data_IF_969853022792
#
_entry.id   IF_969853022792
#
_cell.length_a   1.000
_cell.length_b   1.000
_cell.length_c   1.000
_cell.angle_alpha   90.00
_cell.angle_beta   90.00
_cell.angle_gamma   90.00
#
_symmetry.space_group_name_H-M   'P 1'
#
loop_
_entity.id
_entity.type
_entity.pdbx_description
1 polymer ?
#
# COMPACT_ATOMS: atom_id res chain seq x y z
N UNK A 1 -18.94 16.42 36.58
CA UNK A 1 -17.95 15.22 36.42
C UNK A 1 -19.10 14.32 35.09
N UNK A 2 -18.20 14.77 33.96
CA UNK A 2 -18.65 13.27 33.20
C UNK A 2 -18.00 12.57 32.77
N UNK A 3 -18.24 11.38 32.87
CA UNK A 3 -17.48 10.26 32.75
C UNK A 3 -17.07 10.38 30.88
N UNK A 4 -15.98 10.03 30.60
CA UNK A 4 -16.04 10.16 29.38
C UNK A 4 -15.95 8.22 29.09
N UNK A 5 -16.52 7.40 28.64
CA UNK A 5 -16.89 5.98 28.36
C UNK A 5 -15.92 6.07 27.03
N UNK A 6 -14.92 5.16 27.20
CA UNK A 6 -14.18 5.03 25.94
C UNK A 6 -15.12 4.34 25.24
N UNK A 7 -16.10 4.34 24.14
CA UNK A 7 -16.64 3.79 22.62
C UNK A 7 -15.56 3.08 21.77
N UNK A 8 -14.99 1.76 22.19
CA UNK A 8 -14.07 1.23 21.47
C UNK A 8 -15.08 0.39 20.68
N UNK A 9 -15.05 1.56 19.62
CA UNK A 9 -15.91 0.86 18.06
C UNK A 9 -15.04 -0.18 16.86
N UNK A 10 -15.13 -1.03 17.46
CA UNK A 10 -14.64 -2.56 16.49
C UNK A 10 -15.64 -2.15 15.24
N UNK A 11 -15.15 -1.69 14.13
CA UNK A 11 -16.09 -1.98 12.90
C UNK A 11 -15.43 -3.09 12.25
N UNK A 12 -16.59 -4.02 13.04
CA UNK A 12 -16.39 -5.83 12.33
C UNK A 12 -16.93 -5.16 10.88
N UNK A 13 -16.14 -5.34 9.56
CA UNK A 13 -16.83 -5.93 8.69
C UNK A 13 -18.38 -6.00 8.60
N UNK A 14 -19.04 -5.40 7.68
CA UNK A 14 -20.78 -5.90 7.88
C UNK A 14 -20.83 -7.37 7.44
N UNK A 15 -21.47 -7.63 8.55
CA UNK A 15 -21.00 -9.48 8.45
C UNK A 15 -22.05 -10.13 7.26
N UNK A 16 -23.12 -9.42 7.11
CA UNK A 16 -24.07 -9.66 6.86
C UNK A 16 -24.10 -10.12 5.49
N UNK A 17 -23.83 -9.90 4.49
CA UNK A 17 -23.79 -9.91 2.93
C UNK A 17 -22.83 -10.30 2.36
N UNK A 18 -21.26 -11.30 3.16
CA UNK A 18 -20.38 -11.87 2.90
C UNK A 18 -20.70 -13.55 3.05
N UNK A 19 -20.46 -14.24 1.77
CA UNK A 19 -20.37 -15.86 2.58
C UNK A 19 -18.92 -16.19 3.66
N UNK A 20 -18.80 -17.41 3.70
CA UNK A 20 -17.95 -17.22 4.67
C UNK A 20 -16.81 -17.10 4.24
N UNK A 21 -16.36 -18.08 2.90
CA UNK A 21 -15.20 -17.87 2.24
C UNK A 21 -14.61 -16.28 1.90
N UNK A 22 -15.41 -15.59 1.50
CA UNK A 22 -15.00 -14.50 1.22
C UNK A 22 -14.55 -13.71 2.20
N UNK A 23 -14.92 -13.60 3.80
CA UNK A 23 -14.71 -13.01 4.73
C UNK A 23 -13.00 -13.30 4.96
N UNK A 24 -12.66 -14.50 4.59
CA UNK A 24 -11.13 -15.35 4.66
C UNK A 24 -10.39 -14.55 3.67
N UNK A 25 -11.46 -14.02 2.45
CA UNK A 25 -10.76 -13.83 1.80
C UNK A 25 -9.83 -11.87 1.93
N UNK A 26 -10.58 -11.62 2.62
CA UNK A 26 -10.85 -10.17 2.98
C UNK A 26 -9.97 -9.69 4.20
N UNK A 27 -9.73 -10.77 4.98
CA UNK A 27 -9.33 -10.91 6.73
C UNK A 27 -7.98 -11.54 6.21
N UNK A 28 -7.33 -12.14 4.69
CA UNK A 28 -6.02 -12.92 4.28
C UNK A 28 -5.48 -11.57 3.30
N UNK A 29 -6.01 -10.61 3.27
CA UNK A 29 -5.90 -9.80 2.16
C UNK A 29 -5.22 -8.71 3.36
N UNK A 30 -5.18 -8.41 4.32
CA UNK A 30 -4.97 -7.61 5.56
C UNK A 30 -5.73 -6.20 5.66
N UNK A 31 -6.53 -5.98 4.56
CA UNK A 31 -7.44 -5.04 4.23
C UNK A 31 -8.05 -4.35 5.38
N UNK A 32 -7.59 -3.74 6.46
CA UNK A 32 -7.79 -3.12 7.49
C UNK A 32 -8.28 -1.77 7.21
N UNK A 33 -9.35 -1.63 6.08
CA UNK A 33 -9.67 -0.27 5.94
C UNK A 33 -10.71 0.22 6.85
N UNK A 34 -10.58 0.76 7.90
CA UNK A 34 -11.42 1.96 8.53
C UNK A 34 -12.29 3.18 7.88
N UNK A 35 -13.60 2.79 7.61
CA UNK A 35 -14.15 3.83 7.04
C UNK A 35 -15.81 4.26 7.56
N UNK A 36 -16.13 5.59 7.17
CA UNK A 36 -17.44 5.97 7.82
C UNK A 36 -18.23 5.22 6.98
N UNK A 37 -19.30 4.43 7.62
CA UNK A 37 -20.94 3.57 7.58
C UNK A 37 -21.49 4.98 6.53
N UNK A 38 -21.29 6.05 6.79
CA UNK A 38 -22.41 7.22 6.07
C UNK A 38 -22.44 7.16 4.60
N UNK A 39 -21.73 6.41 3.60
CA UNK A 39 -22.33 6.45 2.07
C UNK A 39 -21.45 5.53 1.41
N UNK A 40 -21.19 4.48 2.33
CA UNK A 40 -20.92 2.98 1.07
C UNK A 40 -21.73 2.87 1.00
N UNK A 41 -21.44 2.39 -0.97
CA UNK A 41 -22.08 1.19 -1.40
C UNK A 41 -21.84 0.01 -1.17
N UNK A 42 -22.50 -1.28 -1.08
CA UNK A 42 -21.95 -2.39 -0.27
C UNK A 42 -21.47 -2.87 -2.37
N UNK A 43 -20.03 -3.01 -2.26
CA UNK A 43 -19.65 -3.93 -3.31
C UNK A 43 -20.65 -4.73 -3.76
N UNK A 44 -20.54 -4.64 -5.15
CA UNK A 44 -21.16 -5.74 -5.97
C UNK A 44 -20.95 -7.34 -5.51
N UNK A 45 -21.21 -8.35 -5.59
CA UNK A 45 -21.30 -9.49 -5.29
C UNK A 45 -20.34 -10.19 -6.81
N UNK A 46 -20.55 -9.67 -7.31
CA UNK A 46 -19.68 -9.18 -8.97
C UNK A 46 -17.74 -8.85 -8.80
N UNK A 47 -18.21 -7.72 -8.42
CA UNK A 47 -17.16 -7.00 -7.89
C UNK A 47 -15.61 -8.04 -6.89
N UNK A 48 -16.19 -8.92 -6.05
CA UNK A 48 -15.28 -9.67 -5.12
C UNK A 48 -15.11 -10.94 -5.61
N UNK A 49 -16.17 -11.27 -6.60
CA UNK A 49 -15.75 -12.56 -7.11
C UNK A 49 -14.88 -12.56 -8.03
N UNK A 50 -14.51 -11.33 -8.98
CA UNK A 50 -13.95 -11.33 -9.89
C UNK A 50 -11.74 -11.01 -9.85
N UNK A 51 -11.75 -10.71 -8.21
CA UNK A 51 -10.56 -10.69 -7.71
C UNK A 51 -9.54 -11.64 -7.65
N UNK A 52 -10.07 -12.80 -7.56
CA UNK A 52 -9.04 -13.98 -7.31
C UNK A 52 -8.75 -14.71 -8.84
N UNK A 53 -9.68 -14.05 -9.91
CA UNK A 53 -9.20 -14.48 -11.31
C UNK A 53 -8.52 -13.51 -11.62
N UNK A 54 -8.44 -12.35 -11.86
CA UNK A 54 -7.93 -11.22 -12.03
C UNK A 54 -6.11 -12.06 -11.42
N UNK A 55 -6.62 -12.01 -9.86
CA UNK A 55 -5.13 -12.02 -9.60
C UNK A 55 -4.27 -13.80 -10.41
N UNK A 56 -4.97 -14.63 -10.85
CA UNK A 56 -4.55 -15.58 -11.37
C UNK A 56 -4.08 -15.37 -12.54
N UNK A 57 -4.67 -14.30 -13.40
CA UNK A 57 -4.07 -13.91 -14.71
C UNK A 57 -2.76 -13.43 -14.54
N UNK A 58 -2.87 -12.72 -13.55
CA UNK A 58 -1.25 -11.54 -13.35
C UNK A 58 -0.46 -12.59 -12.99
N UNK A 59 -0.61 -13.92 -12.12
CA UNK A 59 0.26 -14.73 -11.47
C UNK A 59 0.67 -15.44 -12.61
N UNK A 60 0.11 -16.34 -12.80
CA UNK A 60 0.22 -17.17 -14.41
C UNK A 60 0.53 -16.73 -15.59
N UNK A 61 -0.24 -15.77 -16.00
CA UNK A 61 -0.07 -15.11 -17.43
C UNK A 61 1.33 -14.47 -17.26
N UNK A 62 1.63 -13.32 -16.06
CA UNK A 62 2.10 -12.07 -16.57
C UNK A 62 3.59 -12.88 -15.48
N UNK A 63 3.29 -13.70 -14.69
CA UNK A 63 4.72 -14.06 -13.63
C UNK A 63 4.82 -13.41 -12.52
N UNK A 64 4.03 -12.38 -12.41
CA UNK A 64 4.16 -11.57 -11.39
C UNK A 64 3.75 -12.42 -9.53
N UNK A 65 4.27 -12.53 -8.75
CA UNK A 65 3.68 -13.12 -7.43
C UNK A 65 2.88 -12.32 -6.78
N UNK A 66 2.30 -11.58 -7.22
CA UNK A 66 1.04 -10.53 -6.50
C UNK A 66 0.13 -11.11 -5.64
N UNK A 67 -0.77 -10.11 -4.34
CA UNK A 67 -1.91 -10.63 -4.06
C UNK A 67 -2.60 -9.29 -4.47
N UNK A 68 -3.80 -9.47 -3.74
CA UNK A 68 -5.36 -9.01 -4.66
C UNK A 68 -5.44 -7.36 -4.40
N UNK A 69 -4.10 -6.75 -3.97
CA UNK A 69 -3.93 -5.15 -3.39
C UNK A 69 -4.55 -4.48 -4.27
N UNK A 70 -3.99 -3.97 -5.46
CA UNK A 70 -4.23 -3.54 -6.52
C UNK A 70 -5.85 -3.52 -6.62
N UNK A 71 -6.21 -5.25 -6.84
CA UNK A 71 -7.10 -5.58 -7.69
C UNK A 71 -8.18 -4.76 -6.58
N UNK A 72 -7.93 -5.09 -5.77
CA UNK A 72 -8.98 -4.06 -4.70
C UNK A 72 -9.62 -2.84 -4.21
N UNK A 73 -8.00 -2.25 -4.86
CA UNK A 73 -8.15 -0.76 -4.66
C UNK A 73 -8.99 0.10 -5.73
N UNK A 74 -8.98 -0.64 -6.87
CA UNK A 74 -9.56 -0.57 -8.65
C UNK A 74 -11.07 -0.86 -8.20
N UNK A 75 -11.23 -1.93 -7.42
CA UNK A 75 -12.87 -2.69 -7.88
C UNK A 75 -13.54 -2.44 -6.07
N UNK A 76 -13.18 -1.80 -5.59
CA UNK A 76 -13.57 -1.64 -4.11
C UNK A 76 -13.66 -0.06 -3.33
N UNK A 77 -12.78 0.81 -4.20
CA UNK A 77 -12.37 2.19 -3.46
C UNK A 77 -13.95 3.21 -3.66
N UNK A 78 -13.88 3.91 -3.04
CA UNK A 78 -15.02 5.03 -3.04
C UNK A 78 -15.06 6.22 -2.80
N UNK A 79 -15.18 7.32 -3.60
CA UNK A 79 -14.96 8.86 -3.25
C UNK A 79 -15.03 9.13 -1.92
N UNK A 80 -13.99 10.12 -1.37
CA UNK A 80 -14.47 10.62 -0.10
C UNK A 80 -13.89 9.86 1.38
N UNK A 81 -13.39 8.70 0.73
CA UNK A 81 -14.02 7.71 1.77
C UNK A 81 -12.63 7.35 1.94
N UNK A 82 -11.58 7.83 1.79
CA UNK A 82 -9.86 7.66 1.92
C UNK A 82 -9.41 8.75 3.66
N UNK A 83 -9.64 9.84 3.60
CA UNK A 83 -8.96 10.66 4.36
C UNK A 83 -10.17 11.80 5.35
N UNK A 84 -10.07 11.73 6.55
CA UNK A 84 -10.59 12.37 7.19
C UNK A 84 -10.20 13.78 7.51
N UNK A 85 -9.17 14.90 6.65
CA UNK A 85 -8.57 15.92 7.00
C UNK A 85 -8.18 16.41 5.30
N UNK A 86 -8.47 17.86 5.57
CA UNK A 86 -8.35 18.06 4.33
C UNK A 86 -6.81 18.50 3.78
N UNK A 87 -6.18 17.61 2.74
CA UNK A 87 -5.15 17.01 2.04
C UNK A 87 -5.19 16.57 0.95
N UNK A 88 -4.93 17.04 -0.03
CA UNK A 88 -4.23 16.54 -1.63
C UNK A 88 -3.43 15.15 -1.55
N UNK A 89 -3.70 14.61 -2.08
CA UNK A 89 -2.68 13.72 -2.46
C UNK A 89 -1.92 13.89 -3.92
N UNK A 90 -0.56 14.08 -3.72
CA UNK A 90 0.91 14.28 -4.42
C UNK A 90 1.25 12.86 -5.22
N UNK A 91 1.22 12.53 -6.63
CA UNK A 91 1.76 11.08 -6.56
C UNK A 91 2.73 11.91 -8.03
N UNK A 92 4.63 11.50 -7.32
CA UNK A 92 5.12 11.72 -8.17
C UNK A 92 6.16 11.10 -9.20
N UNK A 93 6.05 10.63 -10.14
CA UNK A 93 6.85 10.03 -11.00
C UNK A 93 8.66 10.38 -10.85
N UNK A 94 9.06 8.83 -10.25
CA UNK A 94 10.73 8.56 -11.18
C UNK A 94 11.36 8.52 -12.10
N UNK A 95 10.29 8.62 -13.03
CA UNK A 95 10.42 8.77 -14.73
C UNK A 95 10.81 6.80 -15.24
N UNK A 96 11.04 6.00 -14.11
CA UNK A 96 11.01 4.64 -14.24
C UNK A 96 10.07 3.76 -15.28
N UNK A 97 10.03 3.55 -15.97
CA UNK A 97 8.62 2.72 -16.97
C UNK A 97 8.42 1.03 -16.65
N UNK A 98 10.16 0.47 -16.33
CA UNK A 98 10.05 -0.98 -16.85
C UNK A 98 9.29 -1.97 -16.11
N UNK A 99 8.92 -3.16 -16.22
CA UNK A 99 7.68 -3.62 -15.95
C UNK A 99 8.27 -4.14 -14.54
N UNK A 100 7.15 -4.84 -13.66
CA UNK A 100 8.17 -5.35 -12.31
C UNK A 100 8.81 -6.95 -12.90
N UNK A 101 8.13 -7.34 -13.88
CA UNK A 101 8.36 -8.88 -14.64
C UNK A 101 10.15 -9.30 -15.28
N UNK A 102 10.76 -7.90 -15.56
CA UNK A 102 11.83 -7.30 -16.17
C UNK A 102 13.30 -7.58 -15.19
N UNK A 103 12.56 -7.56 -13.34
CA UNK A 103 13.62 -7.55 -12.40
C UNK A 103 13.10 -8.55 -11.52
N UNK A 104 14.17 -8.95 -11.24
CA UNK A 104 13.65 -10.08 -10.25
C UNK A 104 13.01 -9.74 -8.91
N UNK A 105 13.90 -8.30 -8.45
CA UNK A 105 13.96 -8.19 -7.10
C UNK A 105 12.49 -7.98 -6.29
N UNK A 106 11.25 -7.71 -7.18
CA UNK A 106 9.92 -8.24 -6.54
C UNK A 106 9.66 -9.51 -6.43
N UNK A 107 9.82 -10.57 -7.15
CA UNK A 107 9.40 -11.83 -6.46
C UNK A 107 10.66 -12.72 -5.80
N UNK A 108 11.59 -11.94 -5.36
CA UNK A 108 12.84 -12.08 -5.25
C UNK A 108 12.64 -11.88 -3.73
N UNK A 109 11.74 -10.51 -3.33
CA UNK A 109 11.03 -10.52 -2.43
C UNK A 109 9.90 -11.44 -1.76
N UNK A 110 9.09 -11.51 -2.07
CA UNK A 110 7.93 -12.43 -2.40
C UNK A 110 8.71 -14.14 -1.64
N UNK A 111 9.39 -14.39 -2.33
CA UNK A 111 10.43 -15.29 -1.78
C UNK A 111 10.93 -15.30 -0.55
N UNK A 112 11.57 -14.24 -0.11
CA UNK A 112 12.44 -14.28 1.04
C UNK A 112 11.29 -13.53 2.31
N UNK A 113 10.21 -13.25 2.11
CA UNK A 113 9.43 -13.27 3.06
C UNK A 113 8.75 -14.73 3.37
N UNK A 114 8.41 -15.37 2.05
CA UNK A 114 8.01 -16.91 2.58
C UNK A 114 9.03 -18.00 3.00
N UNK A 115 10.09 -17.54 2.84
CA UNK A 115 10.82 -18.32 3.34
C UNK A 115 11.12 -17.74 4.97
N UNK A 116 11.28 -16.80 5.24
CA UNK A 116 11.09 -16.00 6.50
C UNK A 116 10.01 -16.72 7.75
N UNK A 117 8.55 -16.69 6.98
CA UNK A 117 7.25 -17.42 7.43
C UNK A 117 7.32 -18.55 7.40
N UNK A 118 8.00 -18.99 6.75
CA UNK A 118 8.43 -21.08 6.88
C UNK A 118 9.30 -21.24 7.80
N UNK A 119 10.37 -20.59 8.11
CA UNK A 119 10.84 -20.83 9.61
C UNK A 119 10.11 -20.46 10.79
N UNK A 120 9.55 -19.35 10.86
CA UNK A 120 8.75 -18.53 12.05
C UNK A 120 7.76 -19.99 12.08
N UNK A 121 6.94 -20.49 11.06
CA UNK A 121 5.59 -21.41 11.44
C UNK A 121 6.01 -22.60 11.86
N UNK A 122 7.65 -23.07 12.27
CA UNK A 122 7.58 -24.46 12.72
C UNK A 122 7.92 -24.11 14.44
N UNK A 123 7.46 -22.77 14.67
CA UNK A 123 7.73 -22.45 15.85
C UNK A 123 6.14 -22.17 16.35
N UNK A 124 5.31 -22.17 15.50
CA UNK A 124 3.68 -22.10 15.51
C UNK A 124 3.06 -23.67 15.98
N UNK A 125 2.08 -23.48 17.24
CA UNK A 125 1.46 -24.77 17.77
C UNK A 125 0.36 -24.95 17.00
N UNK A 126 0.18 -24.34 15.95
CA UNK A 126 -1.23 -24.56 14.95
C UNK A 126 -0.62 -25.16 13.27
N UNK A 127 -0.70 -26.11 12.53
CA UNK A 127 -0.16 -26.90 11.68
C UNK A 127 -0.83 -26.80 10.64
N UNK A 128 -1.55 -25.75 10.28
CA UNK A 128 -2.59 -26.11 9.15
C UNK A 128 -1.31 -25.01 8.14
N UNK A 129 -0.32 -25.53 7.43
CA UNK A 129 0.93 -25.45 6.42
C UNK A 129 0.95 -24.28 5.52
N UNK A 130 0.60 -23.43 5.15
CA UNK A 130 0.83 -22.32 3.80
C UNK A 130 1.89 -21.97 4.47
N UNK A 131 3.15 -21.22 3.96
CA UNK A 131 3.81 -20.55 4.25
C UNK A 131 3.65 -19.09 3.55
N UNK A 132 2.88 -18.79 4.21
CA UNK A 132 2.40 -16.78 3.85
C UNK A 132 2.53 -16.48 5.20
N UNK A 133 3.40 -15.29 5.18
CA UNK A 133 3.39 -14.45 6.15
C UNK A 133 2.48 -14.13 7.02
N UNK A 134 1.23 -13.85 6.88
CA UNK A 134 -0.09 -13.46 7.34
C UNK A 134 -0.26 -14.80 8.27
N UNK A 135 0.08 -15.97 8.35
CA UNK A 135 -0.07 -16.77 8.84
C UNK A 135 0.67 -16.84 10.37
N UNK A 136 1.81 -16.35 10.41
CA UNK A 136 2.91 -16.02 11.53
C UNK A 136 2.02 -15.38 12.42
N UNK A 137 1.89 -15.68 13.71
CA UNK A 137 1.28 -14.38 14.91
C UNK A 137 2.07 -13.40 15.39
N UNK A 138 2.26 -12.39 15.37
CA UNK A 138 3.73 -11.47 15.76
C UNK A 138 4.03 -11.59 17.21
N UNK A 139 3.63 -12.21 17.86
CA UNK A 139 4.22 -12.56 19.54
C UNK A 139 5.33 -13.67 18.64
N UNK A 140 5.07 -14.82 18.11
CA UNK A 140 6.01 -15.63 17.23
C UNK A 140 7.19 -14.86 16.68
N UNK A 141 6.80 -13.85 15.57
CA UNK A 141 7.88 -13.34 15.13
C UNK A 141 9.05 -12.72 16.06
N UNK A 142 8.50 -11.69 17.23
CA UNK A 142 9.35 -11.37 17.90
C UNK A 142 10.12 -12.02 18.87
N UNK A 143 9.29 -13.16 19.62
CA UNK A 143 10.18 -14.44 20.19
C UNK A 143 11.23 -14.75 19.29
N UNK A 144 10.88 -15.16 18.15
CA UNK A 144 12.08 -15.76 17.43
C UNK A 144 12.97 -15.01 15.88
N UNK A 145 12.72 -13.61 15.55
CA UNK A 145 13.17 -13.20 14.71
C UNK A 145 14.70 -12.86 14.77
N UNK A 146 15.12 -13.32 15.67
CA UNK A 146 16.76 -13.45 16.01
C UNK A 146 17.46 -14.51 15.51
N UNK A 147 16.37 -16.00 15.14
CA UNK A 147 16.33 -17.03 14.42
C UNK A 147 16.64 -16.97 12.51
N UNK A 148 16.42 -15.86 12.23
CA UNK A 148 16.21 -15.52 10.76
C UNK A 148 17.63 -15.11 10.43
N UNK A 149 17.84 -15.33 9.50
CA UNK A 149 19.06 -14.75 8.96
C UNK A 149 18.74 -13.20 8.66
N UNK A 150 20.21 -12.16 8.66
CA UNK A 150 20.12 -11.24 8.70
C UNK A 150 19.14 -10.57 7.31
N UNK A 151 19.33 -11.17 6.23
CA UNK A 151 18.36 -10.13 4.96
C UNK A 151 16.92 -10.54 5.41
N UNK A 152 16.51 -11.94 5.70
CA UNK A 152 15.04 -12.34 6.24
C UNK A 152 14.16 -12.07 7.25
N UNK A 153 15.09 -11.39 8.50
CA UNK A 153 15.31 -10.96 9.75
C UNK A 153 14.56 -9.57 8.94
N UNK A 154 14.92 -8.88 8.25
CA UNK A 154 14.89 -7.75 7.40
C UNK A 154 13.49 -7.39 6.99
N UNK A 155 13.52 -8.46 6.31
CA UNK A 155 11.78 -8.43 5.30
C UNK A 155 10.22 -9.11 6.03
N UNK A 156 11.16 -9.79 7.28
CA UNK A 156 9.68 -9.87 8.33
C UNK A 156 9.97 -8.83 9.04
N UNK A 157 10.54 -8.18 9.32
CA UNK A 157 10.28 -6.83 10.17
C UNK A 157 9.53 -5.72 9.52
N UNK A 158 9.59 -5.69 8.16
CA UNK A 158 9.10 -4.79 7.29
C UNK A 158 7.40 -5.34 7.03
N UNK A 159 7.26 -6.37 6.89
CA UNK A 159 5.89 -7.07 6.73
C UNK A 159 5.41 -6.44 8.12
N UNK A 160 6.04 -7.48 9.39
CA UNK A 160 5.25 -6.88 10.97
C UNK A 160 4.97 -5.46 10.85
N UNK A 161 6.18 -4.75 11.26
CA UNK A 161 5.73 -2.93 11.27
C UNK A 161 5.10 -2.29 10.83
N UNK A 162 4.84 -2.80 9.13
CA UNK A 162 3.55 -2.53 8.26
C UNK A 162 2.49 -2.65 8.62
N UNK A 163 2.22 -3.88 9.08
CA UNK A 163 0.45 -4.50 9.38
C UNK A 163 0.54 -3.54 10.81
N UNK A 164 1.93 -3.46 12.01
CA UNK A 164 1.21 -2.78 13.08
C UNK A 164 1.09 -1.25 12.56
N UNK A 165 1.84 -0.22 11.93
CA UNK A 165 1.14 1.13 11.17
C UNK A 165 -0.04 1.02 10.40
N UNK A 166 -0.49 0.21 9.77
CA UNK A 166 -2.27 -0.14 9.33
C UNK A 166 -2.90 -0.17 10.27
N UNK A 167 -2.93 -1.06 11.15
CA UNK A 167 -3.98 -0.96 12.15
C UNK A 167 -3.93 0.16 13.20
N UNK A 168 -3.13 1.21 13.29
CA UNK A 168 -3.21 2.16 13.78
C UNK A 168 -3.56 3.62 12.61
N UNK A 169 -3.74 2.94 11.32
CA UNK A 169 -4.71 3.95 10.52
C UNK A 169 -6.22 4.14 10.80
N UNK A 170 -6.29 5.47 10.97
CA UNK A 170 -7.48 5.85 10.85
C UNK A 170 -7.62 7.07 12.19
N UNK A 171 -6.19 7.19 12.69
CA UNK A 171 -6.08 8.07 13.70
C UNK A 171 -4.97 9.54 12.86
N UNK A 172 -5.42 10.70 12.60
CA UNK A 172 -4.62 12.17 12.33
C UNK A 172 -3.02 11.87 12.17
N UNK A 173 -2.47 11.31 13.04
CA UNK A 173 -1.05 11.51 13.51
C UNK A 173 -0.85 10.23 12.58
N UNK A 174 -1.36 9.21 12.07
CA UNK A 174 -1.18 8.00 11.46
C UNK A 174 -0.69 8.31 9.81
N UNK A 175 -1.15 9.58 9.15
CA UNK A 175 -1.44 10.61 7.99
C UNK A 175 0.37 11.13 7.99
N UNK A 176 0.72 11.46 8.87
CA UNK A 176 2.08 12.14 9.20
C UNK A 176 3.64 10.87 8.77
N UNK A 177 3.41 9.63 8.61
CA UNK A 177 3.91 8.39 8.68
C UNK A 177 4.84 8.05 7.77
N UNK A 178 5.72 8.96 7.22
CA UNK A 178 7.32 8.21 6.83
C UNK A 178 7.55 7.67 6.81
N UNK A 179 8.19 6.74 7.74
CA UNK A 179 8.47 5.48 8.83
C UNK A 179 7.98 4.28 7.99
N UNK A 180 7.14 4.22 7.08
CA UNK A 180 6.76 3.03 5.61
C UNK A 180 7.97 3.33 4.82
N UNK A 181 7.65 4.59 4.26
CA UNK A 181 8.66 4.41 3.22
C UNK A 181 10.17 4.36 3.40
N UNK A 182 10.92 4.73 4.51
CA UNK A 182 12.08 4.55 5.27
C UNK A 182 12.06 2.64 5.23
N UNK A 183 11.19 2.22 5.88
CA UNK A 183 11.67 0.42 5.91
C UNK A 183 11.29 -0.04 4.80
N UNK A 184 10.31 0.40 3.89
CA UNK A 184 10.62 0.02 2.19
C UNK A 184 11.84 0.01 1.82
N UNK A 185 13.00 1.23 2.12
CA UNK A 185 13.94 1.63 1.39
C UNK A 185 15.04 0.82 2.36
N UNK A 186 15.14 0.40 3.59
CA UNK A 186 15.79 -0.14 4.74
C UNK A 186 15.63 -1.16 5.26
N UNK A 187 14.65 -1.56 5.48
CA UNK A 187 14.03 -3.50 5.51
C UNK A 187 13.79 -3.83 4.24
N UNK A 188 12.96 -3.59 3.42
CA UNK A 188 12.46 -4.47 2.27
C UNK A 188 13.55 -4.12 0.91
N UNK A 189 14.51 -3.28 1.13
CA UNK A 189 15.55 -3.47 0.35
C UNK A 189 14.27 -2.96 -1.41
N UNK A 190 13.49 -2.58 -1.33
CA UNK A 190 12.39 -2.40 -2.85
C UNK A 190 13.07 -0.96 -3.19
N UNK A 191 13.71 0.24 -3.19
CA UNK A 191 13.42 1.67 -3.06
C UNK A 191 15.24 1.61 -4.66
N UNK A 192 15.30 2.11 -5.44
CA UNK A 192 15.79 2.13 -6.54
C UNK A 192 16.11 3.66 -6.49
N UNK A 193 17.73 4.19 -6.63
CA UNK A 193 18.26 5.64 -6.54
C UNK A 193 17.19 6.72 -6.92
N UNK A 194 16.69 6.52 -8.26
CA UNK A 194 15.36 7.69 -8.42
C UNK A 194 14.76 8.05 -7.43
N UNK A 195 13.89 6.97 -6.91
CA UNK A 195 12.63 6.50 -6.28
C UNK A 195 13.11 7.09 -4.95
N UNK A 196 14.36 6.97 -4.61
CA UNK A 196 14.69 7.39 -3.18
C UNK A 196 14.99 8.43 -2.87
N UNK A 197 15.57 8.89 -4.13
CA UNK A 197 15.90 10.54 -4.08
C UNK A 197 14.31 11.76 -4.27
N UNK A 198 13.80 10.81 -4.47
CA UNK A 198 12.23 11.63 -5.20
C UNK A 198 11.49 11.67 -3.79
N UNK A 199 11.79 10.63 -2.84
CA UNK A 199 10.96 9.76 -1.69
C UNK A 199 11.74 11.14 -0.92
N UNK A 200 13.18 11.38 -0.72
CA UNK A 200 14.02 12.12 0.05
C UNK A 200 13.68 13.49 -0.33
N UNK A 201 13.20 14.41 -1.42
CA UNK A 201 12.76 15.55 -2.39
C UNK A 201 11.61 16.10 -1.09
N UNK A 202 10.25 14.66 -1.33
CA UNK A 202 9.27 14.55 -0.52
C UNK A 202 9.03 14.90 0.62
N UNK A 203 9.99 14.60 1.41
CA UNK A 203 10.42 14.57 3.02
C UNK A 203 10.69 16.21 3.23
N UNK A 204 11.52 16.53 2.23
CA UNK A 204 11.95 17.84 2.38
C UNK A 204 11.14 18.95 2.21
N UNK A 205 9.75 19.16 1.34
CA UNK A 205 8.91 19.72 0.42
C UNK A 205 8.34 20.37 1.80
N UNK A 206 8.00 21.77 1.84
CA UNK A 206 7.04 22.05 2.97
C UNK A 206 5.55 21.75 2.51
N UNK A 207 4.73 21.83 3.66
CA UNK A 207 3.43 20.83 3.38
C UNK A 207 2.77 19.38 3.26
N UNK A 208 4.51 18.64 2.72
CA UNK A 208 3.79 17.39 2.80
C UNK A 208 3.57 16.65 4.29
N UNK A 209 2.82 16.20 4.69
CA UNK A 209 2.39 15.48 5.56
C UNK A 209 3.16 14.07 5.87
N UNK A 210 2.79 13.10 4.75
CA UNK A 210 3.78 12.47 4.62
C UNK A 210 4.02 11.71 3.53
N UNK A 211 4.77 10.79 3.45
CA UNK A 211 5.28 10.31 1.97
C UNK A 211 5.64 8.78 1.45
N UNK A 212 5.70 7.57 1.23
CA UNK A 212 5.85 6.55 0.65
C UNK A 212 6.19 6.16 -0.27
N UNK A 213 6.74 5.03 -1.21
CA UNK A 213 6.76 4.55 -2.22
C UNK A 213 5.01 4.20 -2.51
N UNK A 214 4.28 4.16 -4.06
CA UNK A 214 3.63 3.53 -4.39
C UNK A 214 3.37 2.04 -5.23
N UNK A 215 2.96 1.05 -4.61
CA UNK A 215 3.07 0.09 -5.37
C UNK A 215 4.30 -0.77 -4.90
N UNK A 216 5.23 -1.79 -5.55
CA UNK A 216 5.92 -2.76 -5.12
C UNK A 216 7.35 -2.13 -4.80
N UNK A 217 7.96 -0.83 -5.24
CA UNK A 217 9.25 -0.15 -5.38
C UNK A 217 9.46 -0.88 -6.83
N UNK A 218 11.12 -0.78 -6.83
CA UNK A 218 12.33 -0.97 -8.03
C UNK A 218 11.88 0.02 -9.22
N UNK A 219 10.73 0.52 -9.11
CA UNK A 219 10.74 1.85 -10.00
C UNK A 219 9.05 2.68 -9.68
N UNK A 220 8.59 3.42 -10.32
CA UNK A 220 7.16 4.11 -10.34
C UNK A 220 7.02 5.42 -9.70
N UNK A 221 6.24 5.59 -8.61
CA UNK A 221 6.22 6.61 -8.10
C UNK A 221 6.16 6.82 -6.61
N UNK A 222 6.68 8.29 -6.30
CA UNK A 222 6.06 8.26 -4.12
C UNK A 222 4.82 8.81 -4.57
N UNK A 223 4.26 8.44 -3.57
CA UNK A 223 3.04 9.12 -3.11
C UNK A 223 3.04 9.89 -2.00
N UNK A 224 2.40 11.04 -1.24
CA UNK A 224 2.08 12.04 -0.57
C UNK A 224 1.05 12.60 -0.31
N UNK A 225 0.91 12.64 0.84
CA UNK A 225 -0.55 13.32 1.28
C UNK A 225 0.29 14.83 1.52
N UNK A 226 -0.26 15.62 0.90
CA UNK A 226 0.09 17.28 1.25
C UNK A 226 -1.46 18.46 1.83
N UNK A 227 -1.07 19.46 2.68
CA UNK A 227 -1.65 20.23 2.46
C UNK A 227 -2.40 20.95 1.84
N UNK A 228 -3.73 20.63 1.36
CA UNK A 228 -4.47 21.44 0.36
C UNK A 228 -3.98 22.87 -0.14
N UNK A 229 -3.73 23.77 0.65
CA UNK A 229 -3.22 25.14 0.51
C UNK A 229 -2.06 25.37 -0.34
N UNK A 230 -0.97 24.46 -0.26
CA UNK A 230 0.32 24.37 0.05
C UNK A 230 0.76 23.40 -1.67
N UNK A 231 -0.40 22.03 -2.03
CA UNK A 231 0.00 20.96 -3.16
C UNK A 231 0.53 21.61 -4.57
N UNK A 232 0.39 22.59 -4.71
CA UNK A 232 0.38 23.25 -6.14
C UNK A 232 2.19 23.94 -6.35
N UNK A 233 2.50 24.93 -4.77
CA UNK A 233 3.67 24.97 -4.52
C UNK A 233 5.09 24.40 -4.15
N UNK A 234 4.57 22.71 -3.20
CA UNK A 234 4.96 21.93 -3.09
C UNK A 234 4.97 20.97 -4.60
N UNK A 235 4.12 20.67 -5.46
CA UNK A 235 4.73 20.05 -6.94
C UNK A 235 5.42 20.39 -7.48
N UNK A 236 5.43 22.19 -7.46
CA UNK A 236 6.74 22.40 -8.39
C UNK A 236 8.29 22.56 -7.46
N UNK A 237 8.12 22.78 -6.31
CA UNK A 237 9.27 22.25 -5.74
C UNK A 237 9.77 21.13 -6.11
N UNK A 238 9.20 19.86 -5.87
CA UNK A 238 9.26 18.72 -6.23
C UNK A 238 10.13 18.25 -7.65
N UNK A 239 8.92 18.58 -8.47
CA UNK A 239 9.67 19.05 -10.06
C UNK A 239 11.16 19.52 -10.49
N UNK A 240 11.20 20.36 -9.67
CA UNK A 240 12.59 21.19 -9.77
C UNK A 240 13.41 20.45 -9.04
N UNK A 241 13.46 20.01 -8.21
CA UNK A 241 14.55 19.57 -7.36
C UNK A 241 15.15 18.37 -7.55
N UNK A 242 13.86 17.47 -8.31
CA UNK A 242 13.91 16.34 -8.79
C UNK A 242 14.74 16.48 -10.45
N UNK A 243 14.19 17.40 -11.24
CA UNK A 243 14.73 18.04 -12.51
C UNK A 243 16.57 18.24 -12.24
N UNK A 244 17.15 18.42 -11.22
CA UNK A 244 17.92 18.84 -10.94
C UNK A 244 18.86 17.48 -10.86
N UNK A 245 18.24 16.67 -9.87
CA UNK A 245 19.38 15.43 -9.37
C UNK A 245 18.92 14.24 -10.73
N UNK A 246 17.98 14.30 -10.92
CA UNK A 246 17.62 13.14 -12.51
C UNK A 246 17.92 13.72 -13.99
N UNK A 247 18.21 14.45 -14.05
CA UNK A 247 17.96 15.40 -15.49
C UNK A 247 18.08 14.49 -16.81
N UNK A 248 18.23 13.32 -16.76
CA UNK A 248 17.88 12.23 -17.95
C UNK A 248 16.70 11.94 -17.49
N UNK A 249 15.94 11.48 -17.18
CA UNK A 249 14.41 11.33 -16.38
C UNK A 249 13.80 12.03 -16.32
N UNK A 250 14.24 13.25 -15.97
CA UNK A 250 13.13 14.30 -15.83
C UNK A 250 12.77 14.69 -17.37
N UNK A 251 14.06 14.59 -18.28
CA UNK A 251 13.98 15.24 -19.34
C UNK A 251 12.64 13.92 -20.99
N UNK A 252 12.77 12.95 -19.89
CA UNK A 252 11.75 12.36 -20.65
C UNK A 252 10.77 12.42 -20.35
N UNK A 253 9.99 12.72 -19.19
CA UNK A 253 9.00 13.24 -18.64
C UNK A 253 8.29 14.24 -19.30
N UNK A 254 8.82 14.64 -20.40
CA UNK A 254 8.34 16.22 -21.00
C UNK A 254 7.05 16.01 -22.02
N UNK A 255 6.50 15.23 -21.81
CA UNK A 255 5.31 14.79 -22.35
C UNK A 255 4.13 14.25 -21.71
N UNK A 256 4.48 14.86 -20.42
CA UNK A 256 3.12 14.47 -19.30
C UNK A 256 3.61 15.28 -17.66
N UNK A 257 3.01 15.24 -16.73
CA UNK A 257 3.27 15.96 -15.81
C UNK A 257 3.87 14.88 -14.63
N UNK A 258 5.08 15.37 -14.34
CA UNK A 258 6.05 14.32 -13.23
C UNK A 258 5.23 14.25 -12.33
N UNK A 259 4.78 15.02 -11.62
CA UNK A 259 4.11 15.53 -10.55
C UNK A 259 2.38 15.49 -10.71
N UNK A 260 1.70 15.08 -10.28
CA UNK A 260 -0.06 14.88 -10.33
C UNK A 260 -0.43 15.11 -9.20
N UNK A 261 -1.29 15.92 -8.96
CA UNK A 261 -2.16 16.33 -7.65
C UNK A 261 -3.51 15.87 -8.28
N UNK A 262 -4.27 14.80 -6.88
CA UNK A 262 -4.95 14.17 -7.17
C UNK A 262 -5.67 14.18 -5.98
N UNK A 263 -7.16 13.28 -5.99
CA UNK A 263 -8.06 13.03 -5.11
C UNK A 263 -8.29 12.22 -5.21
N UNK A 264 -9.32 11.14 -3.80
CA UNK A 264 -9.63 9.90 -4.06
C UNK A 264 -10.71 9.74 -4.65
N UNK A 265 -11.03 9.05 -5.48
CA UNK A 265 -12.08 8.55 -6.29
C UNK A 265 -12.50 7.14 -6.13
N UNK A 266 -13.89 7.44 -6.90
CA UNK A 266 -14.42 5.87 -7.34
C UNK A 266 -14.26 4.85 -7.76
N UNK A 267 -14.29 3.68 -7.56
CA UNK A 267 -14.23 2.35 -7.81
C UNK A 267 -14.72 2.12 -9.75
N UNK A 268 -14.41 0.97 -10.12
CA UNK A 268 -14.25 0.77 -11.38
C UNK A 268 -16.20 0.44 -11.55
N UNK A 269 -16.73 0.99 -12.58
CA UNK A 269 -17.89 1.41 -12.93
C UNK A 269 -18.53 0.91 -14.44
N UNK A 270 -19.37 0.41 -14.74
CA UNK A 270 -19.88 0.06 -16.20
C UNK A 270 -20.39 1.16 -16.30
N UNK A 271 -20.72 1.82 -17.41
CA UNK A 271 -21.50 2.62 -17.71
C UNK A 271 -22.10 2.74 -18.79
N UNK A 272 -23.62 2.62 -18.69
CA UNK A 272 -24.65 2.12 -19.43
C UNK A 272 -24.64 3.74 -20.60
N UNK A 273 -23.92 3.27 -22.11
CA UNK A 273 -24.26 4.79 -23.04
C UNK A 273 -25.92 4.15 -23.34
N UNK A 274 -26.42 5.11 -22.71
CA UNK A 274 -27.95 5.35 -23.19
C UNK A 274 -27.62 5.75 -24.59
N UNK A 275 -27.66 5.22 -25.67
CA UNK A 275 -27.82 6.00 -26.81
C UNK A 275 -28.97 6.42 -26.93
N UNK A 276 -29.38 7.70 -26.71
CA UNK A 276 -31.03 8.06 -27.02
C UNK A 276 -30.68 8.81 -28.81
#
# INVERSE_FOLDING_TARGET
>A
MIEQENAQVRLRVIPQFLKREDRRLMEAAGLGLRVKPQNLKSPNAYQIRVLPRIRLIENECLGLKNWILDQSAILLSSYGCLTFMNCKILLAFSGLKLALTTNPGYNRRVAECQEAAKILLHFNDDVDNKSIVYAVKPEVFEAHKSKLEANLAKRAEHYFSENERELRLGLPETLKNTTSGLSSIQDYECGCEPLIQLYQILLKAHGVLGTRFSGAGFRGCCIAFVEEDKAEKTATFVVDEYSMLQPELASHLNQGPAVLICDASDSARVISNTFS
#
